data_IF_657119865290
#
_entry.id   IF_657119865290
#
_cell.length_a   1.000
_cell.length_b   1.000
_cell.length_c   1.000
_cell.angle_alpha   90.00
_cell.angle_beta   90.00
_cell.angle_gamma   90.00
#
_symmetry.space_group_name_H-M   'P 1'
#
loop_
_entity.id
_entity.type
_entity.pdbx_description
1 polymer ?
#
# COMPACT_ATOMS: atom_id res chain seq x y z
N UNK A 1 -26.21 9.30 2.94
CA UNK A 1 -27.66 9.44 2.21
C UNK A 1 -28.04 9.13 1.02
N UNK A 2 -28.92 9.65 1.29
CA UNK A 2 -30.68 9.16 -0.04
C UNK A 2 -30.74 9.93 -0.79
N UNK A 3 -31.10 10.41 -2.23
CA UNK A 3 -31.38 10.71 -3.12
C UNK A 3 -32.89 11.00 -3.56
N UNK A 4 -33.33 11.68 -3.43
CA UNK A 4 -34.99 11.56 -3.94
C UNK A 4 -35.45 12.44 -5.19
N UNK A 5 -35.83 11.69 -6.07
CA UNK A 5 -36.12 12.24 -7.34
C UNK A 5 -37.96 11.85 -7.32
N UNK A 6 -38.68 13.37 -7.02
CA UNK A 6 -39.78 13.21 -7.67
C UNK A 6 -40.34 13.80 -8.85
N UNK A 7 -41.43 13.41 -9.81
CA UNK A 7 -41.91 13.19 -11.41
C UNK A 7 -42.32 14.71 -11.32
N UNK A 8 -42.60 15.29 -10.83
CA UNK A 8 -43.36 16.80 -10.57
C UNK A 8 -43.08 17.98 -9.52
N UNK A 9 -42.37 19.07 -10.01
CA UNK A 9 -41.82 20.39 -9.28
C UNK A 9 -42.70 20.37 -8.46
N UNK A 10 -44.30 20.64 -8.56
CA UNK A 10 -45.49 20.84 -7.39
C UNK A 10 -45.18 19.97 -6.03
N UNK A 11 -45.34 18.54 -6.44
CA UNK A 11 -45.29 17.88 -5.41
C UNK A 11 -43.93 18.04 -4.32
N UNK A 12 -42.75 18.76 -4.98
CA UNK A 12 -41.52 18.83 -4.56
C UNK A 12 -41.38 19.87 -3.61
N UNK A 13 -42.30 21.12 -3.75
CA UNK A 13 -42.46 22.44 -3.54
C UNK A 13 -43.25 22.08 -2.13
N UNK A 14 -44.30 21.38 -2.16
CA UNK A 14 -45.35 20.93 -1.14
C UNK A 14 -44.77 20.30 -0.17
N UNK A 15 -43.40 19.13 -0.33
CA UNK A 15 -42.65 18.73 0.87
C UNK A 15 -42.15 19.30 1.09
N UNK A 16 -41.17 20.12 0.56
CA UNK A 16 -39.94 21.08 1.24
C UNK A 16 -41.18 22.24 2.06
N UNK A 17 -42.28 22.39 1.64
CA UNK A 17 -42.53 23.29 2.99
C UNK A 17 -43.14 22.64 3.80
N UNK A 18 -43.75 21.48 3.53
CA UNK A 18 -44.21 20.60 4.57
C UNK A 18 -42.36 19.71 5.96
N UNK A 19 -41.69 19.63 5.44
CA UNK A 19 -40.97 19.62 6.16
C UNK A 19 -40.12 20.64 6.77
N UNK A 20 -40.09 21.77 5.89
CA UNK A 20 -39.73 22.75 6.63
C UNK A 20 -40.37 23.41 7.81
N UNK A 21 -41.58 23.41 7.95
CA UNK A 21 -42.67 23.68 9.30
C UNK A 21 -42.58 22.54 10.11
N UNK A 22 -41.74 21.45 9.85
CA UNK A 22 -41.68 20.59 11.36
C UNK A 22 -40.75 20.33 11.70
N UNK A 23 -39.47 21.19 10.61
CA UNK A 23 -38.00 21.36 11.37
C UNK A 23 -37.82 22.59 11.63
N UNK A 24 -38.99 23.58 11.70
CA UNK A 24 -38.89 24.89 12.29
C UNK A 24 -38.44 24.57 13.63
N UNK A 25 -38.88 24.04 14.58
CA UNK A 25 -38.08 23.49 15.79
C UNK A 25 -37.39 23.28 16.26
N UNK A 26 -36.20 22.77 15.32
CA UNK A 26 -35.23 21.78 15.94
C UNK A 26 -34.00 22.68 15.02
N UNK A 27 -32.78 23.13 16.01
CA UNK A 27 -31.76 23.58 15.40
C UNK A 27 -30.74 23.01 14.72
N UNK A 28 -31.63 21.99 13.58
CA UNK A 28 -30.83 22.29 12.57
C UNK A 28 -30.53 22.73 11.38
N UNK A 29 -29.39 23.27 11.38
CA UNK A 29 -28.59 24.03 9.98
C UNK A 29 -28.71 23.22 8.69
N UNK A 30 -29.31 23.44 7.66
CA UNK A 30 -29.62 22.79 6.44
C UNK A 30 -29.51 21.03 6.05
N UNK A 31 -30.74 20.54 6.54
CA UNK A 31 -31.33 19.08 6.85
C UNK A 31 -30.74 18.25 5.81
N UNK A 32 -31.09 18.95 4.64
CA UNK A 32 -31.03 18.30 3.07
C UNK A 32 -30.46 19.53 2.19
N UNK A 33 -29.73 18.81 0.67
CA UNK A 33 -29.12 20.19 -0.53
C UNK A 33 -30.45 19.28 -1.75
N UNK A 34 -31.25 20.69 -2.17
CA UNK A 34 -32.12 20.55 -2.94
C UNK A 34 -31.46 20.87 -4.26
N UNK A 35 -31.88 20.17 -5.21
CA UNK A 35 -31.89 20.53 -6.99
C UNK A 35 -33.41 20.94 -7.48
N UNK A 36 -33.59 21.77 -7.36
CA UNK A 36 -34.99 22.41 -7.67
C UNK A 36 -35.31 22.39 -9.23
N UNK A 37 -34.45 22.24 -10.33
CA UNK A 37 -34.38 22.30 -11.51
C UNK A 37 -35.11 20.70 -12.06
N UNK A 38 -34.05 20.11 -11.11
CA UNK A 38 -34.18 18.30 -11.65
C UNK A 38 -35.50 17.49 -10.26
N UNK A 39 -36.36 18.34 -9.82
CA UNK A 39 -37.21 18.29 -8.23
C UNK A 39 -36.48 16.60 -7.49
N UNK A 40 -35.26 17.06 -7.44
CA UNK A 40 -34.71 16.03 -5.77
C UNK A 40 -33.83 16.81 -4.89
N UNK A 41 -33.74 16.11 -3.89
CA UNK A 41 -32.96 16.22 -2.63
C UNK A 41 -32.57 15.53 -2.13
N UNK A 42 -31.55 16.00 -2.28
CA UNK A 42 -30.11 14.90 -1.11
C UNK A 42 -30.35 14.82 0.71
N UNK A 43 -30.87 13.77 1.17
CA UNK A 43 -30.86 13.62 2.64
C UNK A 43 -29.98 13.31 3.22
N UNK A 44 -29.90 13.11 4.40
CA UNK A 44 -29.17 12.17 5.68
C UNK A 44 -29.79 11.05 6.12
N UNK A 45 -29.37 10.08 5.96
CA UNK A 45 -29.93 8.90 6.31
C UNK A 45 -31.11 8.84 7.35
N UNK A 46 -30.55 9.46 8.68
CA UNK A 46 -30.74 9.77 9.76
C UNK A 46 -32.34 10.18 9.90
N UNK A 47 -32.21 11.14 8.85
CA UNK A 47 -33.48 12.48 8.81
C UNK A 47 -34.11 11.39 7.64
N UNK A 48 -34.06 10.79 6.36
CA UNK A 48 -34.63 9.94 6.21
C UNK A 48 -35.56 8.87 6.76
N UNK A 49 -34.73 8.07 7.19
CA UNK A 49 -35.24 7.49 8.36
C UNK A 49 -36.45 7.69 9.56
N UNK A 50 -36.14 9.24 9.98
CA UNK A 50 -37.36 9.89 10.81
C UNK A 50 -38.83 10.27 10.13
N UNK A 51 -38.16 10.56 9.23
CA UNK A 51 -39.20 11.03 8.40
C UNK A 51 -39.99 10.20 7.14
N UNK A 52 -39.62 9.22 7.08
CA UNK A 52 -39.68 8.41 5.93
C UNK A 52 -41.08 8.22 4.92
N UNK A 53 -42.45 8.16 6.18
CA UNK A 53 -43.42 8.35 5.52
C UNK A 53 -44.11 9.26 4.78
N UNK A 54 -43.27 10.88 5.13
CA UNK A 54 -43.35 11.84 4.72
C UNK A 54 -42.81 12.05 3.05
N UNK A 55 -41.78 11.25 3.07
CA UNK A 55 -40.87 11.38 1.81
C UNK A 55 -41.93 10.41 1.17
N UNK A 56 -42.15 9.13 1.43
CA UNK A 56 -42.56 8.16 0.52
C UNK A 56 -43.85 8.84 0.09
N UNK A 57 -44.82 9.18 0.75
CA UNK A 57 -46.21 9.17 0.10
C UNK A 57 -46.13 10.14 -1.14
N UNK A 58 -45.04 10.68 -1.78
CA UNK A 58 -45.00 11.44 -2.63
C UNK A 58 -44.49 10.48 -3.59
N UNK A 59 -44.32 9.18 -3.89
CA UNK A 59 -43.32 8.42 -4.24
C UNK A 59 -42.33 8.61 -5.08
N UNK A 60 -41.11 9.14 -4.55
CA UNK A 60 -40.22 9.54 -4.72
C UNK A 60 -39.25 8.19 -5.68
N UNK A 61 -38.54 8.34 -6.19
CA UNK A 61 -37.56 7.24 -6.72
C UNK A 61 -36.27 7.32 -5.71
N UNK A 62 -36.22 6.40 -5.00
CA UNK A 62 -35.00 6.40 -3.83
C UNK A 62 -33.84 5.74 -4.16
N UNK A 63 -32.91 6.69 -4.60
CA UNK A 63 -31.39 6.36 -4.92
C UNK A 63 -30.52 6.41 -3.26
N UNK A 64 -29.35 5.90 -3.54
CA UNK A 64 -28.12 5.84 -2.68
C UNK A 64 -27.47 6.83 -3.09
N UNK A 65 -26.99 8.03 -2.51
CA UNK A 65 -25.91 8.78 -3.15
C UNK A 65 -24.64 8.03 -2.94
N UNK A 66 -24.12 7.84 -4.17
CA UNK A 66 -23.39 6.97 -4.44
C UNK A 66 -21.97 7.75 -4.24
N UNK A 67 -20.77 7.26 -4.27
CA UNK A 67 -19.56 8.33 -4.45
C UNK A 67 -19.18 7.75 -5.63
N UNK A 68 -18.93 8.78 -6.32
CA UNK A 68 -18.50 9.07 -8.11
C UNK A 68 -16.93 8.77 -7.97
N UNK A 69 -16.16 8.35 -8.44
CA UNK A 69 -14.70 8.90 -8.30
C UNK A 69 -14.60 8.66 -10.06
N UNK A 70 -13.28 9.38 -10.23
CA UNK A 70 -12.97 9.72 -11.28
C UNK A 70 -12.62 8.26 -12.48
N UNK A 71 -12.83 8.37 -13.29
CA UNK A 71 -11.67 7.32 -14.01
C UNK A 71 -10.77 7.22 -13.91
N UNK A 72 -9.76 6.71 -13.93
CA UNK A 72 -8.33 6.86 -13.36
C UNK A 72 -8.29 5.12 -13.96
N UNK A 73 -7.44 4.88 -15.02
CA UNK A 73 -7.33 3.47 -15.22
C UNK A 73 -6.23 3.51 -14.03
N UNK A 74 -5.84 1.67 -14.12
CA UNK A 74 -4.87 1.66 -13.16
C UNK A 74 -3.71 1.94 -14.49
N UNK A 75 -2.08 2.47 -13.58
CA UNK A 75 -1.05 2.95 -14.14
C UNK A 75 -0.53 1.80 -13.43
N UNK A 76 0.00 0.79 -14.63
CA UNK A 76 1.50 0.15 -14.11
C UNK A 76 2.57 0.62 -14.17
N UNK A 77 3.42 1.48 -13.05
CA UNK A 77 4.45 2.22 -12.68
C UNK A 77 6.03 1.56 -13.51
N UNK A 78 6.55 2.56 -14.24
CA UNK A 78 7.53 2.17 -15.12
C UNK A 78 8.77 0.92 -14.46
N UNK A 79 8.63 1.59 -13.16
CA UNK A 79 9.63 0.25 -12.52
C UNK A 79 9.15 -1.36 -12.87
N UNK A 80 7.61 -1.30 -12.81
CA UNK A 80 7.06 -2.47 -12.80
C UNK A 80 7.06 -3.99 -13.98
N UNK A 81 6.73 -2.51 -14.89
CA UNK A 81 7.16 -2.82 -16.38
C UNK A 81 8.41 -3.26 -16.56
N UNK A 82 9.51 -2.33 -16.42
CA UNK A 82 10.69 -2.74 -16.14
C UNK A 82 11.84 -3.78 -15.70
N UNK A 83 10.78 -4.76 -14.98
CA UNK A 83 11.29 -5.72 -13.98
C UNK A 83 10.88 -6.85 -14.65
N UNK A 84 10.15 -6.61 -15.55
CA UNK A 84 8.70 -7.73 -16.28
C UNK A 84 7.64 -8.49 -15.78
N UNK A 85 7.24 -7.54 -14.97
CA UNK A 85 6.34 -8.54 -13.98
C UNK A 85 4.92 -8.75 -15.17
N UNK A 86 4.73 -7.50 -15.79
CA UNK A 86 3.19 -8.30 -16.88
C UNK A 86 3.30 -9.39 -17.15
N UNK A 87 4.78 -9.71 -17.51
CA UNK A 87 5.04 -10.94 -18.42
C UNK A 87 4.80 -12.01 -17.59
N UNK A 88 4.76 -12.13 -16.10
CA UNK A 88 4.99 -13.34 -15.10
C UNK A 88 3.59 -13.45 -14.33
N UNK A 89 2.90 -12.12 -14.48
CA UNK A 89 1.44 -12.27 -14.10
C UNK A 89 0.36 -13.36 -14.89
N UNK A 90 0.90 -13.89 -15.66
CA UNK A 90 0.32 -14.66 -16.98
C UNK A 90 0.22 -16.19 -16.41
N UNK A 91 1.54 -16.43 -15.39
CA UNK A 91 1.86 -17.42 -14.78
C UNK A 91 1.56 -17.78 -13.42
N UNK A 92 1.75 -16.20 -12.51
CA UNK A 92 1.78 -16.49 -10.94
C UNK A 92 1.39 -15.02 -10.65
N UNK A 93 1.11 -14.48 -9.88
CA UNK A 93 0.77 -12.99 -9.01
C UNK A 93 1.13 -13.03 -7.72
N UNK A 94 2.10 -14.06 -7.02
CA UNK A 94 2.62 -14.02 -5.92
C UNK A 94 1.67 -15.02 -4.49
N UNK A 95 0.49 -15.70 -5.19
CA UNK A 95 -0.39 -15.96 -3.85
C UNK A 95 -0.16 -16.36 -2.64
N UNK A 96 -0.07 -16.55 -1.47
CA UNK A 96 0.24 -17.27 -0.46
C UNK A 96 1.63 -17.22 -0.53
N UNK A 97 2.67 -16.36 -0.78
CA UNK A 97 3.83 -16.07 -0.42
C UNK A 97 3.75 -14.87 0.76
N UNK A 98 4.45 -15.19 2.25
CA UNK A 98 4.48 -14.60 2.82
C UNK A 98 5.78 -13.40 2.73
N UNK A 99 5.54 -12.43 3.31
CA UNK A 99 6.83 -10.85 2.60
C UNK A 99 6.66 -10.27 3.71
N UNK A 100 7.34 -10.14 5.01
CA UNK A 100 7.78 -9.37 5.57
C UNK A 100 8.59 -8.11 5.33
N UNK A 101 7.98 -6.87 5.36
CA UNK A 101 8.32 -5.41 5.48
C UNK A 101 8.71 -4.68 6.90
N UNK A 102 10.23 -4.84 7.16
CA UNK A 102 10.64 -4.33 7.93
C UNK A 102 11.13 -2.75 7.44
N UNK A 103 10.19 -1.76 8.26
CA UNK A 103 10.38 -0.34 8.02
C UNK A 103 9.40 -0.02 9.00
N UNK A 104 9.08 1.35 8.26
CA UNK A 104 8.28 2.69 8.99
C UNK A 104 7.03 2.82 9.71
N UNK A 105 6.35 1.75 9.10
CA UNK A 105 5.65 1.06 9.04
C UNK A 105 4.40 1.11 7.77
N UNK A 106 3.07 0.38 7.65
CA UNK A 106 2.52 0.62 6.48
C UNK A 106 0.75 1.39 6.71
N UNK A 107 0.32 1.91 5.66
CA UNK A 107 -1.04 2.43 5.97
C UNK A 107 -2.16 1.29 5.50
N UNK A 108 -2.31 0.56 6.41
CA UNK A 108 -3.40 -0.48 6.05
C UNK A 108 -4.17 -0.28 6.06
N UNK A 109 -4.92 1.16 6.04
CA UNK A 109 -6.44 1.66 5.50
C UNK A 109 -6.63 2.33 3.39
N UNK A 110 -5.35 1.67 3.49
CA UNK A 110 -5.06 2.64 1.89
C UNK A 110 -5.69 1.36 1.39
N UNK A 111 -6.60 1.80 0.31
CA UNK A 111 -7.22 1.61 -1.22
C UNK A 111 -6.86 0.09 -1.44
N UNK A 112 -5.53 0.39 -2.14
CA UNK A 112 -4.69 -0.76 -2.87
C UNK A 112 -3.76 -1.34 -2.39
N UNK A 113 -3.65 -1.82 -0.34
CA UNK A 113 -2.89 -2.45 0.34
C UNK A 113 -3.81 -3.08 1.13
N UNK A 114 -5.02 -2.60 1.80
CA UNK A 114 -6.09 -3.26 2.93
C UNK A 114 -6.31 -4.58 2.94
N UNK A 115 -6.17 -5.32 1.47
CA UNK A 115 -6.55 -6.49 1.33
C UNK A 115 -5.43 -6.91 1.38
N UNK A 116 -4.04 -6.82 1.10
CA UNK A 116 -2.84 -7.65 0.76
C UNK A 116 -2.05 -7.32 2.18
N UNK A 117 -2.00 -6.53 3.45
CA UNK A 117 -1.76 -6.59 4.57
C UNK A 117 -2.33 -7.10 5.60
N UNK A 118 -1.65 -8.25 5.76
CA UNK A 118 -2.52 -10.04 6.23
C UNK A 118 -2.16 -9.62 8.22
N UNK A 119 -1.39 -8.75 8.45
CA UNK A 119 -0.47 -8.80 9.99
C UNK A 119 0.73 -7.78 10.05
N UNK A 120 1.20 -8.67 11.28
CA UNK A 120 2.69 -7.71 11.47
C UNK A 120 2.53 -7.59 12.69
N UNK A 121 4.00 -6.72 13.55
CA UNK A 121 3.87 -6.18 15.15
C UNK A 121 4.77 -4.84 14.59
N UNK A 122 3.94 -4.21 15.43
CA UNK A 122 4.72 -2.78 15.83
C UNK A 122 5.82 -3.02 17.23
N UNK A 123 7.01 -3.04 16.96
CA UNK A 123 8.60 -2.78 17.89
C UNK A 123 8.28 -1.18 18.23
N UNK A 124 7.75 -0.38 17.49
CA UNK A 124 7.72 1.07 17.89
C UNK A 124 6.22 1.87 18.18
N UNK A 125 6.42 2.81 18.78
CA UNK A 125 4.98 4.00 18.22
C UNK A 125 5.47 5.42 17.91
N UNK A 126 4.20 5.77 17.94
CA UNK A 126 4.24 6.93 17.12
C UNK A 126 3.36 7.24 15.49
N UNK A 127 3.47 8.41 15.39
CA UNK A 127 2.67 7.97 13.90
C UNK A 127 3.47 7.43 12.76
N UNK A 128 3.49 7.02 11.71
CA UNK A 128 4.20 6.39 10.25
C UNK A 128 4.55 8.03 9.13
N UNK A 129 5.97 7.46 8.99
CA UNK A 129 6.63 8.02 8.26
C UNK A 129 6.03 8.03 7.03
N UNK A 130 5.69 7.05 6.40
CA UNK A 130 5.37 6.82 5.02
C UNK A 130 6.00 6.29 4.06
N UNK A 131 7.22 6.21 4.11
CA UNK A 131 8.47 5.68 3.70
C UNK A 131 7.13 3.60 3.78
N UNK A 132 7.24 3.01 4.29
CA UNK A 132 7.12 1.64 4.60
C UNK A 132 6.03 1.31 4.13
N UNK A 133 4.65 2.53 3.60
CA UNK A 133 3.95 2.07 2.79
C UNK A 133 4.34 2.79 1.33
N UNK A 134 4.88 3.48 0.97
CA UNK A 134 5.64 3.23 -0.46
C UNK A 134 6.08 2.03 -0.87
N UNK A 135 7.01 1.44 0.18
CA UNK A 135 7.66 0.17 -0.23
C UNK A 135 6.76 -0.88 -0.23
N UNK A 136 5.59 -1.08 0.44
CA UNK A 136 4.10 -1.91 0.30
C UNK A 136 3.78 -1.90 -0.99
N UNK A 137 3.65 -0.88 -1.53
CA UNK A 137 3.14 -0.26 -3.01
C UNK A 137 3.54 -1.27 -4.32
N UNK A 138 4.90 -0.96 -3.72
CA UNK A 138 5.85 -1.61 -4.57
C UNK A 138 5.87 -3.15 -5.65
N UNK A 139 5.64 -3.24 -3.89
CA UNK A 139 5.95 -5.37 -3.81
C UNK A 139 3.82 -5.69 -3.89
N UNK A 140 2.98 -5.32 -4.13
CA UNK A 140 1.40 -5.56 -3.60
C UNK A 140 0.91 -5.14 -3.72
N UNK A 141 0.88 -3.44 -4.20
CA UNK A 141 -0.35 -2.61 -5.16
C UNK A 141 -1.51 -3.49 -5.85
N UNK A 142 -2.21 -3.41 -5.61
CA UNK A 142 -3.82 -4.44 -5.51
C UNK A 142 -3.68 -4.40 -7.58
N UNK A 143 -3.85 -5.58 -8.11
CA UNK A 143 -4.47 -5.12 -9.60
C UNK A 143 -5.88 -5.16 -9.35
N UNK A 144 -6.63 -3.94 -9.48
CA UNK A 144 -8.11 -3.81 -9.01
C UNK A 144 -9.04 -2.69 -10.34
N UNK A 145 -7.49 -2.46 -11.72
CA UNK A 145 -8.34 -1.70 -11.98
C UNK A 145 -8.16 0.36 -11.58
N UNK A 146 -7.47 0.82 -10.52
CA UNK A 146 -7.08 1.82 -10.27
C UNK A 146 -5.98 2.13 -9.67
N UNK A 147 -5.38 3.36 -9.17
CA UNK A 147 -4.48 3.28 -8.93
C UNK A 147 -3.39 3.35 -9.65
N UNK A 148 -2.52 2.40 -8.96
CA UNK A 148 -1.30 1.43 -9.54
C UNK A 148 -1.15 0.17 -8.74
N UNK A 149 -0.76 -0.77 -9.45
CA UNK A 149 -0.29 -2.25 -9.61
C UNK A 149 1.22 -2.32 -9.10
N UNK A 150 1.25 -3.15 -8.01
CA UNK A 150 2.75 -3.95 -7.42
C UNK A 150 3.21 -4.95 -8.47
N UNK A 151 4.56 -5.44 -8.38
CA UNK A 151 5.42 -6.22 -8.75
C UNK A 151 4.62 -7.64 -8.65
N UNK A 152 3.98 -8.23 -7.47
CA UNK A 152 3.33 -9.28 -6.66
C UNK A 152 2.12 -9.04 -6.42
N UNK A 153 0.91 -8.35 -7.08
CA UNK A 153 0.04 -7.85 -6.61
C UNK A 153 -1.36 -9.10 -5.31
N UNK A 154 -1.25 -10.44 -5.57
CA UNK A 154 -1.30 -11.07 -4.93
C UNK A 154 -0.95 -11.61 -3.42
N UNK A 155 0.47 -11.33 -2.96
CA UNK A 155 1.47 -11.94 -2.31
C UNK A 155 0.76 -11.49 -1.07
N UNK A 156 1.21 -11.98 0.13
CA UNK A 156 0.52 -11.27 1.49
C UNK A 156 1.36 -11.08 1.99
N UNK A 157 1.39 -9.41 2.93
CA UNK A 157 2.50 -8.40 3.12
C UNK A 157 2.08 -8.58 4.77
N UNK A 158 3.31 -8.42 5.50
CA UNK A 158 3.07 -8.30 6.61
C UNK A 158 4.06 -7.20 7.20
N UNK A 159 3.10 -6.40 8.18
CA UNK A 159 3.49 -5.10 8.65
C UNK A 159 4.58 -5.16 9.63
N UNK A 160 6.22 -5.13 9.29
CA UNK A 160 7.22 -5.59 11.03
C UNK A 160 7.37 -3.97 10.94
N UNK A 161 6.33 -2.89 12.11
CA UNK A 161 6.97 -2.05 12.08
C UNK A 161 8.03 -1.62 12.99
N UNK A 162 9.50 -1.21 12.58
CA UNK A 162 10.94 -0.97 13.27
C UNK A 162 11.27 0.39 13.36
N UNK A 163 10.84 1.28 12.50
CA UNK A 163 11.45 2.25 12.18
C UNK A 163 10.47 3.61 12.32
N UNK A 164 10.85 4.21 13.52
CA UNK A 164 10.13 6.11 13.96
C UNK A 164 10.11 6.67 12.95
N UNK A 165 8.90 7.40 13.09
CA UNK A 165 8.53 8.75 12.26
C UNK A 165 9.55 9.57 11.29
N UNK A 166 10.74 9.37 12.39
CA UNK A 166 12.02 10.54 11.80
C UNK A 166 13.08 9.08 10.58
N UNK A 167 12.32 7.84 10.72
CA UNK A 167 12.99 6.88 9.64
C UNK A 167 14.19 6.17 10.27
N UNK A 168 14.22 6.75 12.14
CA UNK A 168 15.46 5.65 12.69
C UNK A 168 14.91 4.57 13.31
N UNK A 169 16.03 3.81 13.44
CA UNK A 169 15.95 2.30 14.93
C UNK A 169 16.64 2.00 15.35
N UNK A 170 16.35 1.61 15.96
CA UNK A 170 18.20 0.68 17.24
C UNK A 170 18.10 -0.27 16.78
N UNK A 171 19.25 -1.11 16.68
CA UNK A 171 20.08 -2.32 16.09
C UNK A 171 19.24 -3.72 17.22
N UNK A 172 18.88 -3.43 18.05
CA UNK A 172 17.47 -3.98 18.78
C UNK A 172 16.43 -4.73 18.50
N UNK A 173 16.23 -3.33 17.85
CA UNK A 173 14.67 -3.65 17.23
C UNK A 173 14.57 -4.16 15.76
N UNK A 174 15.77 -3.87 15.04
CA UNK A 174 16.05 -4.66 14.07
C UNK A 174 16.04 -6.39 14.32
N UNK A 175 17.10 -6.61 15.33
CA UNK A 175 17.00 -7.87 15.64
C UNK A 175 15.70 -8.61 16.00
N UNK A 176 15.43 -8.14 16.87
CA UNK A 176 13.41 -8.42 16.83
C UNK A 176 13.00 -8.57 16.25
N UNK A 177 12.98 -7.36 14.89
CA UNK A 177 11.81 -7.87 13.28
C UNK A 177 12.27 -8.83 12.92
N UNK A 178 13.45 -8.56 12.82
CA UNK A 178 14.27 -10.18 12.00
C UNK A 178 13.92 -11.46 12.88
N UNK A 179 14.03 -11.53 14.43
CA UNK A 179 13.37 -13.05 14.94
C UNK A 179 12.01 -13.33 14.62
N UNK A 180 11.33 -11.95 14.68
CA UNK A 180 9.73 -12.61 14.72
C UNK A 180 9.47 -12.79 13.01
N UNK A 181 10.10 -12.47 12.80
CA UNK A 181 10.22 -12.65 10.42
C UNK A 181 10.30 -14.38 10.55
N UNK A 182 11.41 -14.74 11.13
CA UNK A 182 11.68 -16.46 11.38
C UNK A 182 10.29 -17.01 12.00
N UNK A 183 10.15 -16.30 12.94
CA UNK A 183 9.59 -17.52 14.15
C UNK A 183 7.70 -17.49 13.37
N UNK A 184 7.56 -16.61 12.55
CA UNK A 184 6.59 -16.53 11.34
C UNK A 184 6.11 -17.25 10.54
N UNK A 185 7.60 -17.57 10.27
CA UNK A 185 8.03 -18.61 9.07
C UNK A 185 7.47 -17.51 7.57
N UNK A 186 8.12 -16.25 7.56
CA UNK A 186 8.23 -15.38 6.68
C UNK A 186 9.08 -16.19 5.63
N UNK A 187 8.74 -15.80 3.87
CA UNK A 187 9.29 -16.76 3.04
C UNK A 187 10.25 -15.33 2.46
N UNK A 188 9.95 -14.29 2.76
CA UNK A 188 10.77 -13.08 2.35
C UNK A 188 11.02 -12.00 3.34
N UNK A 189 11.62 -11.75 3.49
CA UNK A 189 12.46 -10.29 4.27
C UNK A 189 12.72 -8.71 3.04
N UNK A 190 12.26 -7.94 3.50
CA UNK A 190 12.80 -6.82 2.54
C UNK A 190 12.81 -5.71 3.68
N UNK A 191 13.77 -5.32 3.43
CA UNK A 191 14.84 -4.58 4.36
C UNK A 191 15.60 -3.10 3.60
N UNK A 192 14.26 -2.43 3.34
CA UNK A 192 14.80 -1.04 2.84
C UNK A 192 15.39 0.29 3.32
N UNK A 193 16.62 -0.49 4.29
CA UNK A 193 17.12 0.27 5.33
C UNK A 193 18.63 -0.01 5.17
N UNK A 194 19.94 0.54 5.33
CA UNK A 194 21.44 0.75 6.06
C UNK A 194 21.64 0.99 6.68
N UNK A 195 22.57 0.63 7.39
CA UNK A 195 23.69 1.10 8.42
C UNK A 195 25.25 0.87 7.90
N UNK A 196 25.56 2.07 8.16
CA UNK A 196 27.67 1.88 7.39
C UNK A 196 28.55 0.75 8.07
N UNK A 197 27.97 0.38 9.46
CA UNK A 197 28.58 -0.63 10.48
C UNK A 197 28.30 -2.18 10.37
N UNK A 198 29.43 -2.99 10.24
CA UNK A 198 29.22 -4.26 10.53
C UNK A 198 28.76 -4.51 11.83
N UNK A 199 27.70 -5.60 12.28
CA UNK A 199 27.76 -5.81 13.37
C UNK A 199 27.37 -7.61 13.22
N UNK A 200 27.97 -8.33 14.25
CA UNK A 200 28.35 -9.77 14.13
C UNK A 200 26.93 -10.39 14.51
N UNK A 201 26.04 -9.42 15.82
CA UNK A 201 25.26 -9.96 15.80
C UNK A 201 24.21 -9.97 14.91
N UNK A 202 24.01 -8.81 14.18
CA UNK A 202 22.90 -8.82 12.98
C UNK A 202 23.51 -9.70 11.74
N UNK A 203 24.72 -10.04 11.74
CA UNK A 203 25.39 -11.28 10.30
C UNK A 203 24.81 -12.57 11.29
N UNK A 204 24.78 -13.10 12.42
CA UNK A 204 24.12 -14.08 12.75
C UNK A 204 23.06 -14.11 12.70
N UNK A 205 21.79 -13.63 13.20
CA UNK A 205 20.57 -13.18 12.99
C UNK A 205 19.99 -13.51 11.25
N UNK A 206 20.77 -12.91 10.05
CA UNK A 206 20.32 -12.45 8.93
C UNK A 206 21.10 -14.29 9.04
N UNK A 207 21.97 -14.63 9.01
CA UNK A 207 22.40 -16.35 9.09
C UNK A 207 21.55 -17.15 9.27
N UNK A 208 20.79 -17.11 10.69
CA UNK A 208 20.09 -17.50 10.95
C UNK A 208 18.34 -17.85 10.46
N UNK A 209 18.23 -16.59 9.44
CA UNK A 209 17.09 -16.56 8.45
C UNK A 209 17.33 -17.27 7.56
N UNK A 210 18.41 -16.74 6.92
CA UNK A 210 18.69 -17.99 5.29
C UNK A 210 18.91 -19.55 5.69
N UNK A 211 19.25 -19.79 7.21
CA UNK A 211 19.64 -21.33 7.33
C UNK A 211 18.25 -21.64 7.31
N UNK A 212 17.19 -20.73 7.60
CA UNK A 212 15.38 -21.16 7.78
C UNK A 212 15.02 -21.10 6.49
N UNK A 213 15.65 -21.14 5.28
CA UNK A 213 15.22 -20.68 3.72
C UNK A 213 14.45 -19.49 3.39
N UNK A 214 14.68 -18.50 4.47
CA UNK A 214 14.27 -17.04 3.80
C UNK A 214 15.09 -16.24 3.35
N UNK A 215 14.49 -15.52 2.30
CA UNK A 215 14.77 -14.51 1.04
C UNK A 215 15.14 -13.45 1.86
N UNK A 216 16.01 -13.03 1.87
CA UNK A 216 16.61 -11.31 2.50
C UNK A 216 16.72 -10.64 1.45
N UNK A 217 16.23 -9.24 0.92
CA UNK A 217 16.41 -8.86 -0.26
C UNK A 217 16.29 -7.23 1.02
N UNK A 218 17.57 -6.25 0.58
CA UNK A 218 17.98 -4.98 0.99
C UNK A 218 18.83 -4.43 -0.03
N UNK A 219 18.65 -2.78 0.75
CA UNK A 219 19.36 -1.93 -0.37
C UNK A 219 20.09 -1.71 0.00
N UNK A 220 20.86 -1.19 -1.10
CA UNK A 220 22.40 -1.34 -1.32
C UNK A 220 22.87 0.17 -0.19
N UNK A 221 21.98 0.97 -0.65
CA UNK A 221 22.80 2.39 0.12
C UNK A 221 22.52 3.65 -0.80
N UNK A 222 22.36 5.35 -0.28
CA UNK A 222 22.20 6.36 -1.12
C UNK A 222 23.32 7.17 -0.97
N UNK A 223 24.36 6.34 -0.75
CA UNK A 223 25.39 7.66 -0.93
C UNK A 223 26.62 7.63 -1.58
N UNK A 224 26.04 6.90 -2.41
CA UNK A 224 27.42 6.74 -4.08
C UNK A 224 28.18 6.21 -3.77
N UNK A 225 28.74 5.53 -2.46
CA UNK A 225 29.94 4.96 -1.89
C UNK A 225 29.86 3.85 -1.49
N UNK A 226 30.15 2.94 -0.65
CA UNK A 226 30.29 1.74 -0.44
C UNK A 226 28.46 0.94 0.05
N UNK A 227 28.58 -0.24 -0.09
CA UNK A 227 27.54 -0.65 -0.12
C UNK A 227 27.77 -1.07 1.39
N UNK A 228 26.06 -0.52 2.28
CA UNK A 228 25.76 -0.89 3.31
C UNK A 228 25.30 -2.20 4.08
N UNK A 229 25.02 -2.33 5.11
CA UNK A 229 24.81 -3.29 5.84
C UNK A 229 22.51 -3.35 6.22
N UNK A 230 22.26 -4.33 5.60
CA UNK A 230 22.66 -5.73 5.65
C UNK A 230 23.07 -5.74 4.24
N UNK A 231 22.29 -5.21 2.81
CA UNK A 231 22.64 -5.43 1.66
C UNK A 231 24.51 -6.07 1.93
N UNK A 232 25.33 -5.68 2.09
CA UNK A 232 26.73 -6.28 2.55
C UNK A 232 27.38 -7.60 3.05
N UNK A 233 26.01 -8.15 3.38
CA UNK A 233 26.56 -9.77 4.12
C UNK A 233 25.85 -10.69 3.06
N UNK A 234 26.21 -11.72 2.68
CA UNK A 234 26.74 -12.91 1.73
C UNK A 234 25.22 -13.55 1.33
N UNK A 235 24.32 -13.35 2.76
CA UNK A 235 23.32 -14.56 2.68
C UNK A 235 21.87 -13.28 2.26
N UNK A 236 22.38 -11.77 2.12
CA UNK A 236 21.65 -10.89 1.43
C UNK A 236 21.77 -10.29 0.26
N UNK A 237 20.38 -10.08 -0.71
CA UNK A 237 20.37 -9.95 -1.88
C UNK A 237 20.30 -7.84 -1.61
N UNK A 238 21.64 -7.90 -1.90
CA UNK A 238 21.90 -6.23 -1.91
C UNK A 238 21.54 -5.77 -3.16
N UNK A 239 20.40 -4.97 -3.36
CA UNK A 239 19.84 -4.09 -4.45
C UNK A 239 20.19 -2.27 -4.72
N UNK A 240 20.88 -2.29 -5.80
CA UNK A 240 21.43 -0.70 -6.53
C UNK A 240 19.97 -0.52 -7.33
N UNK A 241 20.33 0.94 -7.58
CA UNK A 241 19.18 1.74 -8.18
C UNK A 241 19.33 2.13 -9.30
N UNK A 242 18.84 1.68 -10.62
CA UNK A 242 18.72 2.33 -11.61
C UNK A 242 17.57 3.20 -11.87
N UNK A 243 18.10 4.11 -12.93
CA UNK A 243 16.79 5.02 -13.69
C UNK A 243 16.13 4.52 -14.75
N UNK A 244 15.48 5.29 -15.70
CA UNK A 244 14.46 4.64 -16.48
C UNK A 244 15.18 4.21 -17.87
N UNK A 245 17.16 5.13 -18.07
CA UNK A 245 17.71 4.89 -18.90
C UNK A 245 18.36 3.76 -18.35
N UNK A 246 18.05 2.80 -17.65
CA UNK A 246 18.94 1.42 -16.93
C UNK A 246 20.02 1.82 -16.73
N UNK A 247 20.71 3.14 -16.32
CA UNK A 247 22.21 3.55 -15.64
C UNK A 247 21.71 3.87 -14.38
N UNK A 248 22.39 3.34 -13.34
CA UNK A 248 22.67 3.12 -12.25
C UNK A 248 23.07 4.73 -12.00
N UNK A 249 21.73 5.05 -10.95
CA UNK A 249 21.69 6.32 -10.43
C UNK A 249 22.90 6.89 -9.42
N UNK A 250 23.45 7.95 -9.39
CA UNK A 250 24.68 8.34 -8.93
C UNK A 250 24.41 8.60 -7.35
N UNK A 251 23.49 8.27 -6.08
CA UNK A 251 23.02 8.07 -5.09
C UNK A 251 23.45 6.75 -4.89
N UNK A 252 23.14 5.48 -6.02
CA UNK A 252 23.50 4.19 -5.68
C UNK A 252 24.67 3.59 -5.42
N UNK A 253 24.49 3.47 -3.69
CA UNK A 253 26.15 2.59 -3.25
C UNK A 253 26.60 1.56 -4.21
N UNK A 254 27.73 1.28 -4.15
CA UNK A 254 28.35 0.27 -5.03
C UNK A 254 29.24 -0.44 -4.69
N UNK A 255 30.07 -1.37 -5.48
CA UNK A 255 31.07 -2.98 -5.00
C UNK A 255 30.51 -3.67 -4.32
N UNK A 256 31.39 -4.54 -3.76
CA UNK A 256 30.87 -5.75 -2.62
C UNK A 256 29.56 -5.50 -2.10
N UNK A 257 29.06 -6.68 -2.53
CA UNK A 257 27.79 -6.77 -1.63
C UNK A 257 26.28 -6.32 -2.10
N UNK A 258 26.88 -5.80 -3.41
CA UNK A 258 25.67 -5.31 -4.41
C UNK A 258 25.51 -6.88 -5.49
N UNK A 259 24.35 -6.96 -5.38
CA UNK A 259 24.06 -8.56 -6.18
C UNK A 259 23.12 -8.25 -7.56
N UNK A 260 22.54 -7.10 -7.38
CA UNK A 260 22.01 -6.86 -8.25
C UNK A 260 21.47 -5.46 -8.44
N UNK A 261 20.60 -4.71 -9.16
CA UNK A 261 20.16 -3.72 -9.52
C UNK A 261 18.26 -3.55 -10.00
N UNK A 262 17.94 -2.65 -9.90
CA UNK A 262 16.45 -2.31 -9.81
C UNK A 262 16.02 -1.08 -9.96
N UNK A 263 15.26 -0.84 -10.74
CA UNK A 263 14.51 0.89 -10.70
C UNK A 263 14.13 1.30 -9.26
N UNK A 264 14.88 2.46 -9.03
CA UNK A 264 14.82 3.19 -7.89
C UNK A 264 15.27 4.86 -7.81
N UNK A 265 14.31 5.04 -9.17
CA UNK A 265 14.48 6.29 -9.44
C UNK A 265 13.27 7.25 -10.05
N UNK A 266 12.42 7.84 -9.55
CA UNK A 266 11.09 8.30 -10.29
C UNK A 266 10.03 7.57 -9.96
N UNK A 267 10.19 6.38 -8.75
CA UNK A 267 9.35 5.68 -8.63
C UNK A 267 7.75 5.67 -8.01
N UNK A 268 6.92 6.11 -8.66
CA UNK A 268 5.64 5.90 -8.07
C UNK A 268 4.92 4.66 -6.99
N UNK A 269 4.61 4.91 -6.05
CA UNK A 269 3.87 4.14 -5.50
C UNK A 269 2.66 4.57 -4.47
N UNK A 270 2.50 4.19 -3.63
CA UNK A 270 0.96 4.03 -2.50
C UNK A 270 1.93 5.11 -1.31
N UNK A 271 0.67 5.76 -0.79
CA UNK A 271 1.32 6.99 0.19
C UNK A 271 0.70 6.99 0.84
N UNK A 272 0.53 7.11 2.74
CA UNK A 272 -0.46 7.63 3.67
C UNK A 272 -1.57 8.11 3.42
N UNK A 273 -3.34 8.25 3.37
CA UNK A 273 -4.31 8.79 3.27
C UNK A 273 -4.76 8.52 1.99
N UNK A 274 -4.82 7.29 1.26
CA UNK A 274 -5.17 7.14 0.31
C UNK A 274 -4.84 7.86 -0.95
N UNK A 275 -3.07 8.00 -1.14
CA UNK A 275 -2.21 8.97 -2.13
C UNK A 275 -1.09 7.91 -2.87
N UNK A 276 -0.30 8.87 -3.76
CA UNK A 276 0.34 8.10 -4.60
C UNK A 276 1.17 9.29 -4.20
N UNK A 277 2.95 9.09 -4.08
CA UNK A 277 4.40 9.63 -4.29
C UNK A 277 5.30 9.23 -4.99
N UNK A 278 5.57 10.19 -5.55
CA UNK A 278 7.11 9.42 -6.61
C UNK A 278 8.54 9.81 -5.41
N UNK A 279 9.11 8.62 -4.96
CA UNK A 279 10.72 8.66 -4.43
C UNK A 279 11.59 8.05 -5.19
N UNK A 280 12.87 8.41 -4.46
CA UNK A 280 14.40 8.35 -5.39
C UNK A 280 15.05 7.46 -4.29
N UNK A 281 15.52 6.35 -4.52
CA UNK A 281 16.41 5.77 -3.63
C UNK A 281 16.54 4.17 -4.28
N UNK A 282 17.67 3.61 -3.95
CA UNK A 282 18.01 1.70 -3.50
C UNK A 282 16.88 1.16 -2.29
N UNK A 283 16.00 1.92 -1.23
CA UNK A 283 15.10 1.35 -0.63
C UNK A 283 13.46 1.50 -1.32
N UNK A 284 13.74 2.18 -3.07
CA UNK A 284 12.39 1.77 -3.86
C UNK A 284 12.75 0.54 -4.59
N UNK A 285 14.28 0.46 -4.55
CA UNK A 285 14.72 -0.75 -5.94
C UNK A 285 14.65 -2.19 -5.03
N UNK A 286 15.09 -2.15 -4.04
CA UNK A 286 14.77 -3.72 -2.94
C UNK A 286 13.26 -3.81 -3.46
N UNK A 287 12.73 -3.41 -3.02
CA UNK A 287 10.80 -4.32 -3.46
C UNK A 287 10.23 -4.82 -4.28
N UNK A 288 11.26 -4.11 -5.67
CA UNK A 288 10.66 -4.05 -6.83
C UNK A 288 11.75 -6.22 -6.92
N UNK A 289 12.91 -6.44 -6.34
CA UNK A 289 13.32 -7.58 -6.40
C UNK A 289 12.59 -8.37 -5.14
N UNK A 290 12.40 -7.96 -4.52
CA UNK A 290 11.52 -8.48 -3.43
C UNK A 290 10.07 -9.28 -4.35
N UNK A 291 9.17 -8.02 -5.19
CA UNK A 291 8.10 -8.77 -6.02
C UNK A 291 8.23 -9.84 -6.59
N UNK A 292 10.04 -9.71 -7.35
CA UNK A 292 9.75 -10.78 -8.37
C UNK A 292 10.01 -12.20 -7.92
N UNK A 293 11.11 -11.93 -6.65
CA UNK A 293 11.21 -13.10 -5.97
C UNK A 293 10.06 -14.07 -5.58
N UNK A 294 8.82 -13.13 -5.18
CA UNK A 294 7.12 -13.85 -4.76
C UNK A 294 7.01 -14.44 -5.91
N UNK A 295 6.57 -13.82 -6.43
CA UNK A 295 5.95 -14.07 -7.99
C UNK A 295 6.74 -15.81 -8.30
N UNK A 296 8.40 -15.71 -8.12
CA UNK A 296 8.65 -17.07 -8.56
C UNK A 296 8.32 -18.18 -7.54
N UNK A 297 8.54 -17.65 -5.99
CA UNK A 297 8.35 -18.92 -4.57
C UNK A 297 6.34 -19.27 -5.33
N UNK A 298 5.93 -18.54 -5.43
CA UNK A 298 4.31 -18.82 -5.47
C UNK A 298 4.31 -19.62 -6.91
N UNK A 299 4.63 -19.44 -7.77
CA UNK A 299 4.87 -20.33 -9.24
C UNK A 299 5.43 -21.92 -8.77
N UNK A 300 6.59 -22.01 -8.46
CA UNK A 300 7.00 -23.14 -7.55
C UNK A 300 5.85 -23.63 -6.45
N UNK A 301 5.24 -23.22 -5.93
CA UNK A 301 4.02 -23.79 -5.47
C UNK A 301 2.95 -24.30 -5.86
N UNK A 302 2.61 -23.85 -6.94
CA UNK A 302 1.73 -24.14 -7.76
C UNK A 302 1.90 -25.57 -8.26
N UNK A 303 3.10 -25.44 -9.07
CA UNK A 303 3.31 -26.50 -9.78
C UNK A 303 3.98 -27.71 -8.97
N UNK A 304 4.38 -27.52 -7.73
CA UNK A 304 3.98 -28.54 -6.65
C UNK A 304 2.89 -29.25 -6.41
N UNK A 305 1.88 -28.64 -6.47
CA UNK A 305 0.46 -28.99 -5.93
C UNK A 305 -0.56 -29.54 -6.95
N UNK A 306 0.06 -29.38 -8.17
CA UNK A 306 -0.51 -30.31 -9.84
C UNK A 306 0.13 -31.58 -10.27
#
# INVERSE_FOLDING_TARGET
>A
MKILTFHHQAPFADILAELKEKLATRAVKQPWRCFDDVSCMCVRDELFQMYQDHFLRHNPIVEENVVVSVHTEEEVPWGVKYVGAERMWKRSKGTGVKIAVIDTGIDRSHFELRDRVKGGIELVRGKRNGHGTHVAGIIVAEMNQRGIVGVSPEADLYDVRTFREDGTATLSDIMRALNWSIEHNMEIINMSFGMPQYSEALARIVKKAADRGIVMVASAGNNGGTVEYPARYREVIGVGAVGQNGKLAEFSSRGKGMTTTAPGVDILSTWPGNSFKKLNGTSMAAPHVTGLIALRLARRKKTAAS
#
